data_IF_137455166807
#
_entry.id   IF_137455166807
#
_cell.length_a   1.000
_cell.length_b   1.000
_cell.length_c   1.000
_cell.angle_alpha   90.00
_cell.angle_beta   90.00
_cell.angle_gamma   90.00
#
_symmetry.space_group_name_H-M   'P 1'
#
loop_
_entity.id
_entity.type
_entity.pdbx_description
1 polymer ?
#
# COMPACT_ATOMS: atom_id res chain seq x y z
N UNK A 1 -11.22 10.63 -12.62
CA UNK A 1 -12.07 11.65 -12.74
C UNK A 1 -11.44 12.47 -11.25
N UNK A 2 -11.62 13.61 -11.81
CA UNK A 2 -11.47 14.38 -10.65
C UNK A 2 -13.32 14.54 -10.10
N UNK A 3 -12.68 14.08 -8.46
CA UNK A 3 -13.10 14.32 -7.59
C UNK A 3 -13.40 15.76 -6.98
N UNK A 4 -13.96 16.88 -7.89
CA UNK A 4 -14.17 18.01 -7.20
C UNK A 4 -14.79 18.11 -6.11
N UNK A 5 -14.35 19.36 -5.68
CA UNK A 5 -14.78 19.64 -4.28
C UNK A 5 -16.64 20.17 -4.33
N UNK A 6 -16.79 19.56 -3.78
CA UNK A 6 -18.41 19.29 -3.24
C UNK A 6 -19.27 18.35 -4.15
N UNK A 7 -18.46 17.23 -4.52
CA UNK A 7 -19.00 15.68 -4.47
C UNK A 7 -20.32 15.31 -3.44
N UNK A 8 -20.98 14.82 -3.92
CA UNK A 8 -22.26 14.67 -2.80
C UNK A 8 -21.46 13.50 -1.94
N UNK A 9 -20.68 12.51 -1.95
CA UNK A 9 -20.26 11.50 -1.01
C UNK A 9 -19.15 12.89 0.10
N UNK A 10 -18.70 13.95 -0.75
CA UNK A 10 -17.42 14.49 0.41
C UNK A 10 -18.77 15.51 1.13
N UNK A 11 -19.81 16.17 0.52
CA UNK A 11 -21.01 16.46 1.27
C UNK A 11 -21.57 15.73 2.71
N UNK A 12 -21.59 14.56 2.59
CA UNK A 12 -22.33 13.37 3.60
C UNK A 12 -21.64 12.83 4.20
N UNK A 13 -19.93 13.16 3.90
CA UNK A 13 -19.10 12.46 5.19
C UNK A 13 -18.45 13.75 6.14
N UNK A 14 -18.67 15.36 5.42
CA UNK A 14 -18.97 16.13 5.92
C UNK A 14 -20.11 15.77 7.16
N UNK A 15 -21.37 15.82 6.80
CA UNK A 15 -22.28 15.62 7.65
C UNK A 15 -22.60 14.56 8.68
N UNK A 16 -21.81 13.71 8.19
CA UNK A 16 -21.41 12.19 9.14
C UNK A 16 -20.00 12.26 9.89
N UNK A 17 -19.34 13.16 10.23
CA UNK A 17 -17.94 13.63 10.52
C UNK A 17 -16.65 12.77 10.31
N UNK A 18 -16.78 12.93 9.23
CA UNK A 18 -15.62 12.27 8.41
C UNK A 18 -14.95 13.44 7.57
N UNK A 19 -15.08 14.70 7.70
CA UNK A 19 -14.92 15.70 6.57
C UNK A 19 -12.86 15.93 6.08
N UNK A 20 -12.46 15.58 7.45
CA UNK A 20 -10.58 15.36 6.85
C UNK A 20 -10.71 13.99 6.51
N UNK A 21 -11.13 12.97 7.26
CA UNK A 21 -11.57 11.13 6.75
C UNK A 21 -11.54 11.85 5.03
N UNK A 22 -12.60 12.03 4.55
CA UNK A 22 -12.99 12.01 3.12
C UNK A 22 -11.82 12.58 1.97
N UNK A 23 -11.18 13.46 2.64
CA UNK A 23 -10.26 13.96 1.58
C UNK A 23 -8.99 12.59 1.46
N UNK A 24 -8.98 11.59 1.93
CA UNK A 24 -7.90 10.01 1.85
C UNK A 24 -8.71 10.02 -0.04
N UNK A 25 -7.98 9.65 -0.58
CA UNK A 25 -8.28 9.09 -2.15
C UNK A 25 -8.99 7.81 -2.06
N UNK A 26 -8.83 6.70 -1.25
CA UNK A 26 -9.27 5.88 -0.95
C UNK A 26 -10.48 5.80 0.04
N UNK A 27 -11.18 6.67 0.45
CA UNK A 27 -12.40 7.30 1.14
C UNK A 27 -13.33 6.98 0.31
N UNK A 28 -14.86 5.83 0.80
CA UNK A 28 -16.18 5.80 0.00
C UNK A 28 -16.94 6.13 1.64
N UNK A 29 -17.91 6.31 1.31
CA UNK A 29 -19.23 6.52 2.39
C UNK A 29 -19.76 5.59 2.62
N UNK A 30 -19.67 4.05 2.01
CA UNK A 30 -19.84 3.01 2.31
C UNK A 30 -18.60 2.31 3.35
N UNK A 31 -17.17 2.57 3.32
CA UNK A 31 -16.22 1.91 3.86
C UNK A 31 -15.74 3.17 4.71
N UNK A 32 -16.93 4.37 5.33
CA UNK A 32 -16.79 5.19 6.90
C UNK A 32 -16.34 4.53 7.96
N UNK A 33 -16.53 3.83 8.54
CA UNK A 33 -16.41 2.86 9.45
C UNK A 33 -14.98 2.48 9.71
N UNK A 34 -13.90 2.68 8.27
CA UNK A 34 -12.73 2.48 8.85
C UNK A 34 -11.96 3.48 9.32
N UNK A 35 -12.84 4.50 9.14
CA UNK A 35 -11.71 6.02 9.22
C UNK A 35 -12.37 6.30 10.36
N UNK A 36 -11.64 7.41 11.37
CA UNK A 36 -11.98 7.87 12.63
C UNK A 36 -13.03 9.04 12.07
N UNK A 37 -13.88 9.13 13.08
CA UNK A 37 -14.95 9.62 13.17
C UNK A 37 -14.36 11.42 13.81
N UNK A 38 -13.96 12.43 12.74
CA UNK A 38 -13.46 13.77 13.24
C UNK A 38 -14.39 14.46 14.00
N UNK A 39 -15.07 14.46 14.45
CA UNK A 39 -16.12 15.30 15.53
C UNK A 39 -15.90 14.58 16.86
N UNK A 40 -15.80 12.85 17.07
CA UNK A 40 -15.61 12.16 18.18
C UNK A 40 -14.63 11.86 18.54
N UNK A 41 -13.21 12.28 17.79
CA UNK A 41 -11.76 12.61 17.82
C UNK A 41 -11.21 13.49 17.13
N UNK A 42 -11.48 14.55 17.69
CA UNK A 42 -11.03 15.46 17.19
C UNK A 42 -9.49 15.79 17.71
N UNK A 43 -8.64 16.34 15.98
CA UNK A 43 -7.14 16.73 16.50
C UNK A 43 -6.81 18.13 16.71
N UNK A 44 -5.42 18.55 17.16
CA UNK A 44 -5.19 20.15 16.84
C UNK A 44 -3.71 19.83 15.99
N UNK A 45 -3.45 20.94 15.29
CA UNK A 45 -2.12 20.69 14.79
C UNK A 45 -1.50 22.68 15.03
N UNK A 46 -0.40 22.56 14.86
CA UNK A 46 0.15 23.78 14.99
C UNK A 46 0.37 24.59 13.38
N UNK A 47 0.07 23.60 12.45
CA UNK A 47 -0.09 23.98 11.04
C UNK A 47 -1.34 24.01 10.34
N UNK A 48 -1.27 24.40 9.94
CA UNK A 48 -3.01 25.05 9.13
C UNK A 48 -3.10 23.98 8.15
N UNK A 49 -2.38 23.13 7.70
CA UNK A 49 -2.37 22.04 6.45
C UNK A 49 -2.15 20.49 6.76
N UNK A 50 -2.05 20.36 8.12
CA UNK A 50 -1.50 19.10 8.84
C UNK A 50 -3.03 18.53 8.49
N UNK A 51 -2.98 17.09 7.81
CA UNK A 51 -4.23 16.59 7.64
C UNK A 51 -3.65 14.69 8.10
N UNK A 52 -4.68 14.69 9.48
CA UNK A 52 -4.18 13.73 9.73
C UNK A 52 -5.36 12.53 9.07
N UNK A 53 -5.30 11.80 8.25
CA UNK A 53 -5.80 10.64 7.94
C UNK A 53 -5.57 9.44 8.87
N UNK A 54 -6.72 8.62 9.67
CA UNK A 54 -6.41 7.71 10.60
C UNK A 54 -7.81 7.41 10.35
N UNK A 55 -6.96 5.88 11.11
CA UNK A 55 -7.98 4.55 11.12
C UNK A 55 -7.58 4.12 12.48
N UNK A 56 -8.32 3.72 13.27
CA UNK A 56 -9.15 3.04 14.49
C UNK A 56 -9.09 1.53 14.45
N UNK A 57 -9.36 0.95 13.41
CA UNK A 57 -9.61 -0.82 13.27
C UNK A 57 -8.36 -1.56 13.56
N UNK A 58 -9.36 -2.70 14.31
CA UNK A 58 -7.89 -3.65 14.51
C UNK A 58 -7.66 -4.34 12.68
N UNK A 59 -5.95 -4.52 12.39
CA UNK A 59 -5.66 -4.01 11.44
C UNK A 59 -5.02 -2.54 10.65
N UNK A 60 -5.89 -1.90 11.20
CA UNK A 60 -4.90 -0.43 11.16
C UNK A 60 -5.49 -0.57 9.27
N UNK A 61 -4.53 0.36 8.98
CA UNK A 61 -4.11 0.75 7.60
C UNK A 61 -4.46 -0.23 6.57
N UNK A 62 -3.55 -1.44 7.22
CA UNK A 62 -4.07 -2.85 5.71
C UNK A 62 -5.41 -2.81 5.61
N UNK A 63 -6.44 -2.64 6.31
CA UNK A 63 -8.10 -2.42 5.85
C UNK A 63 -7.79 -1.64 5.01
N UNK A 64 -7.15 -0.93 4.59
CA UNK A 64 -7.57 0.28 3.63
C UNK A 64 -6.53 0.60 2.67
N UNK A 65 -5.42 0.06 2.61
CA UNK A 65 -4.50 -0.05 2.09
C UNK A 65 -4.73 -0.34 0.20
N UNK A 66 -3.39 0.73 -0.64
CA UNK A 66 -4.18 -0.20 -2.11
C UNK A 66 -3.31 -1.13 -2.94
N UNK A 67 -2.80 -2.28 -1.50
CA UNK A 67 -2.62 -3.74 -1.69
C UNK A 67 -0.92 -3.53 -3.11
N UNK A 68 -0.30 -2.35 -2.89
CA UNK A 68 0.95 -2.27 -3.37
C UNK A 68 1.72 -2.96 -2.32
N UNK A 69 2.68 -3.31 -2.90
CA UNK A 69 3.88 -3.67 -2.02
C UNK A 69 5.37 -4.00 -2.53
N UNK A 70 5.79 -3.10 -2.02
CA UNK A 70 7.16 -2.74 -2.67
C UNK A 70 8.31 -3.49 -1.59
N UNK A 71 9.36 -3.95 -1.80
CA UNK A 71 10.51 -3.83 -1.04
C UNK A 71 11.24 -2.18 -0.83
N UNK A 72 11.76 -1.94 0.51
CA UNK A 72 12.61 -0.15 0.22
C UNK A 72 13.98 -1.13 -0.11
N UNK A 73 14.44 -0.08 -1.16
CA UNK A 73 15.92 -0.59 -1.45
C UNK A 73 17.02 -0.54 0.05
N UNK A 74 18.30 -0.83 -0.21
CA UNK A 74 19.45 -0.21 0.64
C UNK A 74 19.45 0.74 0.75
N UNK A 75 19.41 1.75 -0.97
CA UNK A 75 19.62 3.24 -0.90
C UNK A 75 18.08 4.08 0.30
N UNK A 76 17.47 3.34 0.50
CA UNK A 76 16.09 4.33 0.97
C UNK A 76 16.65 4.18 2.71
N UNK A 77 17.68 3.03 3.51
CA UNK A 77 18.04 2.67 4.79
C UNK A 77 18.92 3.45 5.10
N UNK A 78 19.79 3.83 3.94
CA UNK A 78 21.07 4.96 4.03
C UNK A 78 20.79 6.35 3.70
N UNK A 79 19.61 7.06 3.21
CA UNK A 79 18.91 8.22 2.68
C UNK A 79 20.11 9.40 3.30
N UNK A 80 19.92 9.06 4.51
CA UNK A 80 20.69 9.90 5.08
C UNK A 80 22.06 10.48 4.73
N UNK A 81 22.65 9.45 4.76
CA UNK A 81 24.44 9.30 4.36
C UNK A 81 24.19 10.06 3.13
N UNK A 82 23.60 9.73 2.04
CA UNK A 82 23.21 10.17 0.71
C UNK A 82 23.13 11.08 0.51
N UNK A 83 22.14 12.01 1.05
CA UNK A 83 21.57 13.29 0.93
C UNK A 83 21.64 14.36 2.16
N UNK A 84 22.88 13.74 3.12
CA UNK A 84 23.54 14.89 3.78
C UNK A 84 22.18 15.09 4.50
N UNK A 85 21.01 14.90 5.20
CA UNK A 85 20.49 15.33 5.96
C UNK A 85 19.80 13.96 6.70
N UNK A 86 19.36 13.91 8.32
CA UNK A 86 18.70 13.27 8.87
C UNK A 86 19.68 11.60 9.44
N UNK A 87 19.02 10.56 10.02
CA UNK A 87 19.95 9.84 10.13
C UNK A 87 19.80 8.74 9.21
N UNK A 88 20.70 7.79 9.17
CA UNK A 88 20.59 6.54 8.68
C UNK A 88 19.75 5.37 9.47
N UNK A 89 19.25 4.58 9.46
CA UNK A 89 18.39 3.79 9.26
C UNK A 89 19.48 2.80 10.19
N UNK A 90 19.63 1.58 11.23
CA UNK A 90 20.65 1.19 12.49
C UNK A 90 20.49 -0.24 11.24
N UNK A 91 19.59 -0.46 10.44
CA UNK A 91 19.83 -1.52 10.12
C UNK A 91 20.04 -1.52 7.99
N UNK A 92 20.27 -2.64 7.46
CA UNK A 92 20.31 -2.87 6.00
C UNK A 92 18.94 -3.25 4.95
N UNK A 93 19.58 -3.54 3.53
CA UNK A 93 18.44 -4.15 2.82
C UNK A 93 18.25 -5.69 3.21
N UNK A 94 19.68 -6.35 3.54
CA UNK A 94 20.06 -7.67 3.65
C UNK A 94 19.28 -8.12 5.06
N UNK A 95 19.47 -7.21 5.69
CA UNK A 95 18.62 -7.87 7.43
C UNK A 95 17.05 -8.05 7.04
N UNK A 96 16.32 -7.53 6.33
CA UNK A 96 14.84 -7.79 5.83
C UNK A 96 15.15 -8.43 4.90
N UNK A 97 15.10 -8.98 3.98
CA UNK A 97 15.47 -9.94 3.04
C UNK A 97 14.66 -11.05 3.50
N UNK A 98 14.73 -11.79 4.52
CA UNK A 98 14.22 -13.36 4.35
C UNK A 98 12.57 -12.98 5.32
N UNK A 99 12.82 -11.47 5.93
CA UNK A 99 11.21 -11.20 6.41
C UNK A 99 10.24 -10.67 5.23
N UNK A 100 10.93 -9.78 4.46
CA UNK A 100 10.21 -9.71 3.30
C UNK A 100 9.19 -10.90 1.85
N UNK A 101 10.71 -12.20 2.13
CA UNK A 101 10.02 -13.02 1.22
C UNK A 101 9.01 -13.71 2.22
N UNK A 102 9.03 -13.77 3.59
CA UNK A 102 8.08 -14.31 4.18
C UNK A 102 7.03 -13.77 4.01
N UNK A 103 6.29 -12.46 4.75
CA UNK A 103 5.56 -11.57 4.18
C UNK A 103 4.88 -11.96 2.49
N UNK A 104 6.13 -11.58 1.77
CA UNK A 104 5.39 -11.88 0.47
C UNK A 104 4.65 -13.56 -0.23
N UNK A 105 5.34 -14.28 0.47
CA UNK A 105 4.78 -15.30 0.30
C UNK A 105 3.60 -15.75 1.40
N UNK A 106 3.52 -15.19 2.16
CA UNK A 106 2.22 -15.32 3.23
C UNK A 106 1.03 -14.26 2.41
N UNK A 107 1.20 -13.30 1.68
CA UNK A 107 0.26 -12.28 1.49
C UNK A 107 0.10 -13.20 -0.24
N UNK A 108 1.20 -13.75 -1.07
CA UNK A 108 1.04 -14.06 -2.54
C UNK A 108 0.91 -12.47 -2.94
N UNK A 109 2.18 -12.67 -3.07
CA UNK A 109 2.26 -11.21 -4.06
C UNK A 109 2.66 -11.23 -5.49
N UNK A 110 2.36 -9.97 -6.40
CA UNK A 110 2.08 -10.78 -7.83
C UNK A 110 3.21 -9.74 -8.00
N UNK A 111 3.73 -10.00 -9.21
CA UNK A 111 4.80 -9.04 -9.62
C UNK A 111 5.81 -9.37 -11.07
N UNK A 112 6.66 -8.93 -10.91
CA UNK A 112 7.70 -9.39 -12.37
C UNK A 112 9.06 -8.77 -11.93
N UNK A 113 10.19 -9.70 -11.94
CA UNK A 113 11.70 -9.66 -12.20
C UNK A 113 12.21 -8.47 -12.76
N UNK A 114 12.73 -7.51 -12.35
CA UNK A 114 12.16 -6.24 -13.34
C UNK A 114 13.86 -5.51 -13.35
N UNK A 115 14.92 -5.93 -12.04
CA UNK A 115 16.13 -5.73 -11.60
C UNK A 115 16.75 -4.70 -11.56
N UNK A 116 16.01 -3.59 -10.74
CA UNK A 116 15.70 -2.06 -10.85
C UNK A 116 16.62 -2.04 -9.28
N UNK A 117 17.68 -1.39 -9.31
CA UNK A 117 18.48 -1.00 -8.05
C UNK A 117 17.30 -0.86 -6.88
N UNK A 118 16.78 1.01 -7.37
CA UNK A 118 15.46 1.37 -6.39
C UNK A 118 14.59 0.74 -5.88
N UNK A 119 14.79 -0.45 -6.78
CA UNK A 119 12.83 -1.19 -6.73
C UNK A 119 13.57 -2.56 -6.35
N UNK A 120 13.85 -3.04 -5.12
CA UNK A 120 14.16 -4.60 -5.46
C UNK A 120 13.39 -5.57 -5.76
N UNK A 121 13.46 -6.95 -6.46
CA UNK A 121 12.74 -7.73 -6.86
C UNK A 121 12.15 -8.43 -5.90
N UNK A 122 11.25 -8.52 -5.39
CA UNK A 122 10.17 -9.61 -4.48
C UNK A 122 10.48 -11.57 -5.00
N UNK A 123 9.49 -11.94 -3.97
CA UNK A 123 9.37 -13.59 -4.13
C UNK A 123 7.20 -13.27 -4.26
N UNK A 124 7.87 -13.37 -5.97
CA UNK A 124 6.40 -13.56 -6.42
C UNK A 124 5.66 -14.96 -6.84
N UNK A 125 4.40 -14.96 -6.52
CA UNK A 125 3.46 -16.40 -6.38
C UNK A 125 2.94 -16.69 -7.95
N UNK A 126 3.37 -15.64 -9.24
CA UNK A 126 2.49 -15.24 -10.49
C UNK A 126 3.52 -14.18 -10.71
N UNK A 127 3.42 -14.12 -12.25
CA UNK A 127 3.59 -12.99 -12.88
C UNK A 127 2.76 -11.91 -13.17
N UNK A 128 3.21 -10.70 -13.13
CA UNK A 128 2.80 -9.69 -13.14
C UNK A 128 2.12 -9.37 -14.80
N UNK A 129 1.00 -9.16 -15.86
CA UNK A 129 1.51 -8.91 -16.86
C UNK A 129 0.59 -7.77 -17.23
N UNK A 130 1.50 -7.02 -18.39
CA UNK A 130 1.15 -5.69 -19.00
C UNK A 130 0.07 -5.83 -20.33
N UNK A 131 -0.93 -4.92 -19.84
CA UNK A 131 -2.07 -5.21 -21.41
C UNK A 131 -1.33 -4.98 -22.62
N UNK A 132 -1.60 -5.11 -23.75
CA UNK A 132 -1.52 -4.80 -24.91
C UNK A 132 -0.93 -2.92 -25.12
N UNK A 133 -1.65 -2.22 -24.59
CA UNK A 133 -1.72 -0.78 -24.36
C UNK A 133 -0.73 -0.34 -23.83
N UNK A 134 -0.51 -0.99 -22.62
CA UNK A 134 0.80 -0.86 -21.25
C UNK A 134 2.06 -1.36 -22.03
N UNK A 135 2.21 -2.45 -22.66
CA UNK A 135 3.31 -2.95 -23.57
C UNK A 135 3.75 -1.98 -24.65
N UNK A 136 3.09 -1.59 -25.42
CA UNK A 136 3.27 -0.44 -26.66
C UNK A 136 3.57 0.94 -25.99
N UNK A 137 3.31 1.26 -24.57
CA UNK A 137 3.57 2.29 -23.85
C UNK A 137 4.73 1.94 -23.31
N UNK A 138 5.19 0.87 -23.04
CA UNK A 138 6.66 0.30 -22.24
C UNK A 138 7.71 0.50 -23.36
N UNK A 139 7.23 -0.22 -24.60
CA UNK A 139 7.95 -0.12 -25.67
C UNK A 139 8.14 1.63 -25.98
N UNK A 140 7.76 2.36 -26.03
CA UNK A 140 7.75 4.02 -26.52
C UNK A 140 8.57 4.28 -25.50
N UNK A 141 8.17 4.26 -24.38
CA UNK A 141 8.72 5.13 -22.88
C UNK A 141 10.38 4.63 -22.87
N UNK A 142 10.57 3.06 -23.42
CA UNK A 142 11.87 2.69 -22.75
C UNK A 142 12.60 2.90 -23.97
N UNK A 143 11.96 3.19 -25.15
CA UNK A 143 13.01 3.62 -26.35
C UNK A 143 13.56 5.31 -26.38
N UNK A 144 12.66 6.02 -25.98
CA UNK A 144 12.76 6.99 -25.66
C UNK A 144 13.79 7.79 -24.94
N UNK A 145 13.67 7.42 -23.45
CA UNK A 145 14.44 7.29 -22.29
C UNK A 145 15.44 5.96 -21.68
N UNK A 146 16.36 5.90 -22.24
CA UNK A 146 17.31 4.45 -21.78
C UNK A 146 17.29 4.15 -20.22
N UNK A 147 16.53 5.20 -19.35
CA UNK A 147 17.41 5.34 -17.95
C UNK A 147 15.93 4.76 -17.43
N UNK A 148 14.77 4.67 -18.31
CA UNK A 148 13.74 4.57 -17.51
C UNK A 148 12.80 3.31 -17.96
N UNK A 149 12.06 2.67 -17.00
CA UNK A 149 11.45 1.71 -16.81
C UNK A 149 10.13 1.77 -16.38
N UNK A 150 8.98 1.13 -17.67
CA UNK A 150 7.91 0.34 -17.27
C UNK A 150 7.87 -0.64 -16.93
N UNK A 151 6.76 -1.09 -15.32
CA UNK A 151 7.40 -2.17 -14.82
C UNK A 151 5.53 -2.16 -14.30
N UNK A 152 4.85 -3.66 -14.32
CA UNK A 152 3.74 -3.61 -13.70
C UNK A 152 3.53 -3.67 -12.23
N UNK A 153 2.30 -3.14 -12.23
CA UNK A 153 2.86 -3.05 -10.34
C UNK A 153 2.52 -4.45 -9.77
N UNK A 154 3.32 -4.56 -8.52
CA UNK A 154 3.90 -5.24 -7.32
C UNK A 154 3.10 -4.94 -6.14
N UNK A 155 1.62 -6.17 -6.43
CA UNK A 155 0.38 -5.89 -5.58
C UNK A 155 0.21 -7.32 -5.11
N UNK A 156 -0.47 -7.28 -4.09
CA UNK A 156 -1.45 -8.40 -3.34
C UNK A 156 -2.78 -8.17 -3.88
N UNK A 157 -3.12 -9.52 -4.94
CA UNK A 157 -4.39 -10.03 -5.52
C UNK A 157 -5.55 -9.88 -4.23
N UNK A 158 -6.75 -9.40 -4.68
CA UNK A 158 -8.31 -9.15 -3.72
C UNK A 158 -8.35 -10.81 -3.35
N UNK A 159 -8.53 -11.68 -4.34
CA UNK A 159 -8.75 -13.05 -4.30
C UNK A 159 -7.70 -13.81 -3.52
N UNK A 160 -6.55 -14.03 -3.43
CA UNK A 160 -5.29 -14.66 -3.02
C UNK A 160 -5.33 -14.34 -1.69
N UNK A 161 -5.90 -16.00 -0.74
CA UNK A 161 -6.26 -16.51 0.14
C UNK A 161 -4.33 -16.46 0.66
N UNK A 162 -3.70 -16.04 1.55
CA UNK A 162 -2.39 -16.68 2.12
C UNK A 162 -2.00 -17.71 2.27
N UNK A 163 -1.23 -18.12 2.15
CA UNK A 163 -0.81 -19.62 2.09
C UNK A 163 0.01 -19.34 3.92
N UNK A 164 -0.42 -20.21 4.29
CA UNK A 164 -0.06 -20.36 6.03
C UNK A 164 1.84 -21.28 5.46
N UNK A 165 2.69 -20.52 6.29
CA UNK A 165 4.08 -20.75 6.06
C UNK A 165 4.18 -22.60 6.90
N UNK A 166 3.54 -22.67 7.69
CA UNK A 166 3.33 -23.88 8.65
C UNK A 166 2.57 -24.80 8.20
N UNK A 167 1.09 -24.84 7.69
CA UNK A 167 0.62 -26.08 6.82
C UNK A 167 0.48 -26.09 5.73
N UNK A 168 1.57 -25.13 4.80
CA UNK A 168 1.25 -25.04 3.23
C UNK A 168 -0.29 -24.99 2.72
N UNK A 169 -1.23 -24.47 3.82
CA UNK A 169 -2.55 -24.66 3.17
C UNK A 169 -2.85 -22.89 3.02
N UNK A 170 -3.78 -22.79 1.92
CA UNK A 170 -3.84 -21.29 1.55
C UNK A 170 -5.42 -21.58 2.84
N UNK A 171 -4.85 -20.53 3.45
CA UNK A 171 -6.02 -20.04 4.69
C UNK A 171 -6.24 -18.56 3.93
N UNK A 172 -8.08 -18.39 4.36
CA UNK A 172 -9.01 -16.96 3.81
C UNK A 172 -8.07 -16.17 3.84
N UNK A 173 -8.30 -14.93 3.29
CA UNK A 173 -7.64 -14.02 3.14
C UNK A 173 -7.79 -13.50 4.72
N UNK A 174 -6.44 -12.66 4.88
CA UNK A 174 -6.08 -12.03 6.16
C UNK A 174 -7.67 -11.09 6.93
N UNK A 175 -8.16 -11.06 6.36
CA UNK A 175 -9.38 -10.23 6.76
C UNK A 175 -10.47 -11.18 7.24
N UNK A 176 -10.92 -11.78 6.60
CA UNK A 176 -11.38 -13.43 6.41
C UNK A 176 -10.84 -14.38 7.61
N UNK A 177 -9.93 -14.72 7.64
CA UNK A 177 -8.85 -15.23 8.90
C UNK A 177 -8.94 -14.38 10.14
N UNK A 178 -8.84 -12.64 10.19
CA UNK A 178 -8.80 -12.30 11.26
C UNK A 178 -10.38 -12.01 11.87
N UNK A 179 -11.61 -11.66 10.91
CA UNK A 179 -13.18 -12.23 11.05
C UNK A 179 -13.10 -13.46 11.62
N UNK A 180 -12.67 -14.42 11.50
CA UNK A 180 -12.73 -15.97 11.84
C UNK A 180 -12.01 -16.23 12.87
N UNK A 181 -11.31 -15.19 13.72
CA UNK A 181 -11.04 -15.04 14.86
C UNK A 181 -11.77 -14.26 15.78
N UNK A 182 -12.80 -13.83 15.48
CA UNK A 182 -13.67 -13.12 16.44
C UNK A 182 -13.12 -11.35 16.80
N UNK A 183 -12.48 -11.49 16.48
CA UNK A 183 -11.14 -10.35 16.75
C UNK A 183 -11.56 -8.76 16.19
N UNK A 184 -12.44 -9.61 15.38
CA UNK A 184 -13.40 -8.17 14.43
C UNK A 184 -14.65 -7.92 14.89
N UNK A 185 -14.58 -7.13 16.05
CA UNK A 185 -16.14 -6.23 16.27
C UNK A 185 -15.86 -5.12 15.52
#
# INVERSE_FOLDING_TARGET
GFKGIGSLPRIKAGLTGHHIQARASFYSPDKRFLFVNDWKHPYSSSEDFYLWIRSKNIGGRFMSWGRVALRMSDYAFKAASHEGAGVDWPICYDDLTPYYERVEKFLGLVGTEDHIPFVPDGLYIRKAGLSALEQKFKQKVESTWSERKVIPWRYVPKETTPVDPATQQRTTSPLVAAAKTGRLE
#
